data_IF_175424061552
#
_entry.id   IF_175424061552
#
_cell.length_a   1.000
_cell.length_b   1.000
_cell.length_c   1.000
_cell.angle_alpha   90.00
_cell.angle_beta   90.00
_cell.angle_gamma   90.00
#
_symmetry.space_group_name_H-M   'P 1'
#
loop_
_entity.id
_entity.type
_entity.pdbx_description
1 polymer ?
#
# COMPACT_ATOMS: atom_id res chain seq x y z
N UNK A 1 33.80 2.31 -15.78
CA UNK A 1 32.95 2.97 -14.76
C UNK A 1 32.39 2.54 -13.40
N UNK A 2 33.13 3.26 -12.89
CA UNK A 2 32.81 2.45 -11.54
C UNK A 2 31.61 1.98 -10.78
N UNK A 3 31.41 0.94 -10.18
CA UNK A 3 30.02 0.07 -10.14
C UNK A 3 29.52 1.05 -8.50
N UNK A 4 30.70 1.95 -7.68
CA UNK A 4 30.31 2.31 -6.57
C UNK A 4 29.40 3.96 -6.98
N UNK A 5 29.63 4.52 -8.23
CA UNK A 5 29.10 5.70 -8.72
C UNK A 5 28.03 5.70 -9.17
N UNK A 6 27.50 4.81 -10.04
CA UNK A 6 26.41 4.35 -10.54
C UNK A 6 25.11 4.28 -9.15
N UNK A 7 25.22 3.42 -7.96
CA UNK A 7 24.94 3.31 -7.16
C UNK A 7 24.40 4.12 -6.54
N UNK A 8 25.41 5.95 -6.35
CA UNK A 8 25.25 6.73 -5.31
C UNK A 8 24.45 7.90 -6.13
N UNK A 9 24.42 7.55 -8.03
CA UNK A 9 23.73 8.70 -8.41
C UNK A 9 22.43 8.14 -8.91
N UNK A 10 22.00 6.92 -8.93
CA UNK A 10 20.92 6.03 -8.73
C UNK A 10 19.71 6.58 -7.53
N UNK A 11 20.61 6.17 -6.21
CA UNK A 11 20.19 6.80 -5.15
C UNK A 11 19.60 7.83 -4.71
N UNK A 12 20.52 9.47 -5.51
CA UNK A 12 20.38 10.59 -5.45
C UNK A 12 19.83 11.04 -6.53
N UNK A 13 19.21 10.36 -7.90
CA UNK A 13 17.87 10.40 -8.78
C UNK A 13 16.78 9.76 -8.06
N UNK A 14 16.52 9.14 -7.69
CA UNK A 14 15.29 8.76 -6.72
C UNK A 14 14.62 9.36 -6.11
N UNK A 15 15.98 9.49 -5.08
CA UNK A 15 15.56 10.79 -3.83
C UNK A 15 15.40 12.40 -4.52
N UNK A 16 16.08 12.48 -6.07
CA UNK A 16 15.50 14.06 -6.43
C UNK A 16 13.91 13.77 -7.07
N UNK A 17 13.94 13.02 -7.42
CA UNK A 17 12.34 12.37 -8.49
C UNK A 17 11.19 12.27 -7.68
N UNK A 18 11.37 11.87 -5.91
CA UNK A 18 10.43 11.83 -5.04
C UNK A 18 10.42 13.32 -4.25
N UNK A 19 11.75 13.71 -3.65
CA UNK A 19 11.82 15.44 -3.61
C UNK A 19 10.90 16.47 -4.52
N UNK A 20 10.78 16.27 -6.25
CA UNK A 20 10.14 16.99 -6.95
C UNK A 20 8.66 16.19 -6.92
N UNK A 21 8.22 14.98 -6.97
CA UNK A 21 7.40 14.83 -6.35
C UNK A 21 6.24 15.33 -5.49
N UNK A 22 7.03 14.93 -3.95
CA UNK A 22 6.58 15.59 -3.24
C UNK A 22 6.67 17.33 -3.13
N UNK A 23 7.68 17.77 -3.52
CA UNK A 23 8.02 19.28 -3.85
C UNK A 23 6.52 19.57 -4.44
N UNK A 24 6.05 18.99 -5.56
CA UNK A 24 4.98 19.27 -6.65
C UNK A 24 3.68 19.12 -5.89
N UNK A 25 3.60 18.34 -4.79
CA UNK A 25 2.70 18.38 -3.64
C UNK A 25 2.44 19.59 -2.96
N UNK A 26 3.45 19.63 -2.70
CA UNK A 26 3.35 20.53 -1.52
C UNK A 26 3.45 22.46 -2.03
N UNK A 27 4.04 22.51 -3.79
CA UNK A 27 3.53 24.02 -4.33
C UNK A 27 2.48 23.26 -5.04
N UNK A 28 1.48 22.63 -5.65
CA UNK A 28 0.18 22.22 -5.47
C UNK A 28 -0.37 23.10 -3.53
N UNK A 29 -0.12 22.87 -2.98
CA UNK A 29 -0.06 23.33 -1.66
C UNK A 29 0.30 24.76 -1.83
N UNK A 30 0.64 25.06 -2.18
CA UNK A 30 1.41 26.56 -2.00
C UNK A 30 0.80 27.25 -2.60
N UNK A 31 0.11 26.69 -4.26
CA UNK A 31 -0.04 27.41 -5.61
C UNK A 31 -1.65 27.20 -5.79
N UNK A 32 -2.50 26.39 -4.86
CA UNK A 32 -3.40 26.62 -4.62
C UNK A 32 -4.17 27.66 -4.25
N UNK A 33 -3.12 28.48 -3.02
CA UNK A 33 -3.23 29.76 -2.51
C UNK A 33 -3.99 30.19 -3.10
N UNK A 34 -3.54 30.24 -4.97
CA UNK A 34 -4.25 31.33 -5.96
C UNK A 34 -5.36 31.31 -6.82
N UNK A 35 -5.46 30.01 -6.93
CA UNK A 35 -7.06 29.59 -7.60
C UNK A 35 -7.55 28.21 -6.92
N UNK A 36 -8.96 28.79 -7.05
CA UNK A 36 -10.02 27.35 -6.93
C UNK A 36 -10.17 27.36 -5.07
N UNK A 37 -11.35 27.29 -4.58
CA UNK A 37 -11.48 27.33 -3.38
C UNK A 37 -12.12 25.86 -2.93
N UNK A 38 -12.59 25.26 -3.22
CA UNK A 38 -13.33 23.85 -3.98
C UNK A 38 -12.18 22.50 -3.56
N UNK A 39 -10.98 22.78 -4.27
CA UNK A 39 -9.91 21.69 -4.16
C UNK A 39 -9.00 21.70 -2.96
N UNK A 40 -8.91 22.68 -2.38
CA UNK A 40 -8.36 23.12 -1.37
C UNK A 40 -8.57 22.38 -0.03
N UNK A 41 -10.13 22.51 -0.01
CA UNK A 41 -10.79 22.08 0.93
C UNK A 41 -10.88 20.26 0.73
N UNK A 42 -10.47 19.95 -0.09
CA UNK A 42 -10.55 18.15 0.12
C UNK A 42 -9.34 17.45 0.16
N UNK A 43 -7.90 18.60 0.40
CA UNK A 43 -6.76 18.17 0.94
C UNK A 43 -6.23 18.53 2.18
N UNK A 44 -6.70 19.64 2.85
CA UNK A 44 -6.70 20.18 3.70
C UNK A 44 -7.54 18.90 5.21
N UNK A 45 -7.14 18.17 5.93
CA UNK A 45 -8.28 17.22 6.45
C UNK A 45 -8.25 18.08 7.70
N UNK A 46 -9.53 18.02 8.32
CA UNK A 46 -9.92 18.26 9.98
C UNK A 46 -8.75 17.71 10.56
N UNK A 47 -8.07 18.28 11.94
CA UNK A 47 -7.50 18.11 12.48
C UNK A 47 -8.45 16.66 13.51
N UNK A 48 -9.44 16.82 13.47
CA UNK A 48 -10.12 15.82 14.32
C UNK A 48 -9.68 14.41 13.46
N UNK A 49 -10.42 14.35 12.08
CA UNK A 49 -9.93 13.55 11.53
C UNK A 49 -8.88 12.30 11.04
N UNK A 50 -7.54 13.65 11.19
CA UNK A 50 -5.90 13.69 11.13
C UNK A 50 -6.08 12.33 12.51
N UNK A 51 -6.42 13.04 13.23
CA UNK A 51 -6.20 12.32 15.24
C UNK A 51 -6.28 10.76 15.09
N UNK A 52 -7.95 10.52 14.54
CA UNK A 52 -8.48 9.53 13.95
C UNK A 52 -7.59 8.38 13.11
N UNK A 53 -7.27 9.11 11.90
CA UNK A 53 -6.55 8.80 11.38
C UNK A 53 -4.76 7.71 11.94
N UNK A 54 -4.40 8.96 12.54
CA UNK A 54 -3.28 8.45 13.32
C UNK A 54 -3.76 7.35 14.08
N UNK A 55 -4.39 7.29 14.81
CA UNK A 55 -5.04 6.02 15.85
C UNK A 55 -5.21 4.77 15.15
N UNK A 56 -5.99 4.76 13.87
CA UNK A 56 -6.35 3.58 13.33
C UNK A 56 -4.53 3.20 12.60
N UNK A 57 -4.08 3.93 12.44
CA UNK A 57 -2.91 3.61 11.78
C UNK A 57 -1.79 3.25 12.81
N UNK A 58 -1.58 3.61 14.04
CA UNK A 58 -1.15 3.13 15.25
C UNK A 58 -1.74 1.24 15.53
N UNK A 59 -2.61 1.76 15.63
CA UNK A 59 -3.44 0.00 16.07
C UNK A 59 -3.23 -0.96 14.57
N UNK A 60 -3.11 -0.49 13.47
CA UNK A 60 -2.75 -1.33 12.15
C UNK A 60 -1.32 -1.80 12.37
N UNK A 61 -0.49 -0.57 12.81
CA UNK A 61 1.04 -0.92 13.15
C UNK A 61 1.65 -2.53 13.94
N UNK A 62 0.57 -2.06 15.33
CA UNK A 62 1.09 -2.88 16.13
C UNK A 62 0.52 -4.44 16.14
N UNK A 63 -0.43 -4.45 15.23
CA UNK A 63 -1.35 -5.45 14.68
C UNK A 63 -0.24 -5.96 13.65
N UNK A 64 0.27 -5.13 12.75
CA UNK A 64 1.70 -6.14 11.99
C UNK A 64 2.43 -6.50 12.18
N UNK A 65 3.14 -5.64 13.73
CA UNK A 65 4.14 -5.88 14.20
C UNK A 65 4.21 -7.45 14.80
N UNK A 66 2.96 -7.49 14.97
CA UNK A 66 2.39 -8.75 15.80
C UNK A 66 2.78 -9.98 14.72
N UNK A 67 2.12 -10.02 13.60
CA UNK A 67 2.08 -10.83 12.31
C UNK A 67 3.86 -10.66 11.67
N UNK A 68 4.20 -9.52 12.07
CA UNK A 68 5.68 -9.84 11.36
C UNK A 68 6.66 -10.89 12.04
N UNK A 69 6.37 -10.68 13.31
CA UNK A 69 6.88 -12.13 13.76
C UNK A 69 6.25 -13.78 13.90
N UNK A 70 7.74 -14.29 13.39
CA UNK A 70 8.01 -15.63 12.22
C UNK A 70 7.07 -16.31 13.87
N UNK A 71 5.83 -16.97 13.71
CA UNK A 71 4.84 -17.71 14.82
C UNK A 71 5.00 -19.24 13.81
N UNK A 72 4.75 -20.54 14.83
CA UNK A 72 4.84 -21.56 13.88
C UNK A 72 3.52 -21.91 13.25
N UNK A 73 2.13 -20.95 13.45
CA UNK A 73 1.01 -21.29 12.99
C UNK A 73 1.10 -20.59 11.63
N UNK A 74 1.81 -20.08 10.69
CA UNK A 74 2.08 -19.67 9.39
C UNK A 74 2.40 -20.87 8.68
N UNK A 75 1.94 -21.36 7.94
CA UNK A 75 1.59 -22.57 6.83
C UNK A 75 2.53 -22.16 5.64
N UNK A 76 3.26 -22.75 4.70
CA UNK A 76 3.94 -22.68 4.05
C UNK A 76 2.64 -22.74 2.77
N UNK A 77 2.65 -22.02 2.08
CA UNK A 77 1.71 -21.87 0.68
C UNK A 77 2.72 -22.12 -0.64
N UNK A 78 3.58 -21.18 -1.45
CA UNK A 78 4.58 -21.50 -1.98
C UNK A 78 6.09 -21.02 -1.24
N UNK A 79 7.45 -21.89 -2.07
CA UNK A 79 8.63 -21.24 -2.20
C UNK A 79 9.38 -21.16 -3.17
N UNK A 80 9.70 -20.03 -3.81
CA UNK A 80 9.75 -19.95 -4.97
C UNK A 80 11.75 -19.96 -5.29
N UNK A 81 11.91 -19.67 -4.30
CA UNK A 81 13.53 -19.98 -4.35
C UNK A 81 13.88 -19.48 -2.54
N UNK A 82 15.22 -20.18 -2.21
CA UNK A 82 15.55 -19.67 -0.74
C UNK A 82 15.40 -18.32 -0.14
N UNK A 83 15.19 -17.13 -1.12
CA UNK A 83 14.85 -16.03 -0.50
C UNK A 83 13.75 -15.43 -0.60
N UNK A 84 13.19 -16.21 -1.29
CA UNK A 84 11.50 -16.07 -1.57
C UNK A 84 10.37 -17.07 -1.09
N UNK A 85 9.67 -17.05 0.29
CA UNK A 85 8.86 -17.97 0.45
C UNK A 85 7.57 -17.20 0.86
N UNK A 86 6.38 -17.57 0.61
CA UNK A 86 4.60 -17.14 0.72
C UNK A 86 4.45 -17.90 1.61
N UNK A 87 3.88 -17.34 2.87
CA UNK A 87 3.16 -18.18 3.66
C UNK A 87 1.47 -17.87 4.13
N UNK A 88 0.58 -18.36 4.70
CA UNK A 88 -0.48 -18.24 5.13
C UNK A 88 -1.23 -18.43 6.36
N UNK A 89 -1.65 -17.88 7.22
CA UNK A 89 -2.51 -17.95 8.10
C UNK A 89 -3.70 -18.01 8.75
N UNK A 90 -4.50 -18.35 8.96
CA UNK A 90 -5.92 -17.80 9.25
C UNK A 90 -6.27 -17.23 10.36
N UNK A 91 -7.29 -15.74 10.37
CA UNK A 91 -7.14 -15.09 11.21
C UNK A 91 -9.05 -14.26 11.21
N UNK A 92 -9.92 -14.72 12.24
CA UNK A 92 -11.30 -14.03 11.53
C UNK A 92 -11.70 -14.15 10.17
N UNK A 93 -11.59 -15.60 9.85
CA UNK A 93 -12.30 -16.26 9.01
C UNK A 93 -11.40 -15.81 7.59
N UNK A 94 -10.46 -15.18 7.47
CA UNK A 94 -9.84 -14.46 6.19
C UNK A 94 -8.45 -14.68 6.58
N UNK A 95 -7.53 -14.67 5.34
CA UNK A 95 -6.24 -15.75 5.73
C UNK A 95 -5.24 -14.11 5.20
N UNK A 96 -4.39 -14.10 6.47
CA UNK A 96 -2.98 -13.37 6.84
C UNK A 96 -2.51 -13.77 5.45
N UNK A 97 -1.46 -13.73 4.85
CA UNK A 97 -0.57 -13.83 4.22
C UNK A 97 1.12 -13.01 4.63
N UNK A 98 2.14 -14.30 4.70
CA UNK A 98 3.57 -13.20 4.76
C UNK A 98 4.73 -13.55 3.96
N UNK A 99 5.38 -12.85 3.32
CA UNK A 99 6.20 -12.58 2.54
C UNK A 99 7.55 -12.22 2.58
N UNK A 100 8.42 -13.18 2.69
CA UNK A 100 9.97 -12.48 2.90
C UNK A 100 10.61 -12.36 1.74
N UNK A 101 11.38 -11.14 1.70
CA UNK A 101 12.36 -10.90 0.30
C UNK A 101 13.66 -10.22 1.10
N UNK A 102 14.79 -10.84 0.56
CA UNK A 102 16.16 -10.40 0.61
C UNK A 102 16.04 -9.71 -0.83
N UNK A 103 17.04 -8.12 -0.70
CA UNK A 103 17.08 -7.17 -1.85
C UNK A 103 18.49 -6.90 -1.78
N UNK A 104 19.84 -7.36 -2.76
CA UNK A 104 21.16 -7.98 -2.22
C UNK A 104 21.46 -6.49 -2.76
N UNK A 105 21.20 -5.36 -2.32
CA UNK A 105 22.05 -3.83 -2.35
C UNK A 105 21.38 -2.96 -1.47
N UNK A 106 22.11 -2.96 -0.32
CA UNK A 106 21.46 -1.84 0.76
C UNK A 106 20.82 -0.38 0.71
N UNK A 107 22.18 0.21 -0.24
CA UNK A 107 21.56 1.39 -1.38
C UNK A 107 20.30 1.84 -1.69
N UNK A 108 19.72 0.43 -1.97
CA UNK A 108 17.78 1.36 -2.52
C UNK A 108 17.39 1.19 -1.31
N UNK A 109 17.91 1.24 0.30
CA UNK A 109 16.08 1.09 1.12
C UNK A 109 15.60 2.17 1.11
N UNK A 110 16.32 3.40 0.83
CA UNK A 110 15.41 4.95 0.80
C UNK A 110 14.70 5.33 -0.74
N UNK A 111 15.02 4.43 -1.71
CA UNK A 111 14.22 4.47 -3.19
C UNK A 111 13.10 2.91 -2.63
N UNK A 112 13.44 2.03 -1.77
CA UNK A 112 12.08 0.89 -1.55
C UNK A 112 10.97 1.75 -0.82
N UNK A 113 11.18 2.35 -0.29
CA UNK A 113 10.59 3.58 0.59
C UNK A 113 9.72 4.20 -0.01
N UNK A 114 10.68 4.87 -0.69
CA UNK A 114 10.20 5.92 -2.38
C UNK A 114 9.00 5.63 -2.67
N UNK A 115 9.53 4.33 -3.38
CA UNK A 115 8.48 3.64 -4.21
C UNK A 115 7.51 3.65 -3.71
N UNK A 116 7.67 2.68 -2.86
CA UNK A 116 6.43 2.28 -2.00
C UNK A 116 4.89 3.27 -1.58
N UNK A 117 5.46 4.27 -0.89
CA UNK A 117 5.12 5.53 -0.78
C UNK A 117 4.03 6.31 -1.83
N UNK A 118 4.66 6.21 -3.28
CA UNK A 118 4.09 6.27 -4.40
C UNK A 118 3.09 6.12 -4.84
N UNK A 119 2.27 6.60 -4.92
CA UNK A 119 0.42 6.65 -5.19
C UNK A 119 0.06 5.34 -6.96
N UNK A 120 1.51 5.86 -7.35
CA UNK A 120 1.89 5.27 -8.70
C UNK A 120 2.60 3.68 -9.00
N UNK A 121 3.46 3.63 -7.60
CA UNK A 121 4.43 2.28 -8.00
C UNK A 121 3.88 1.25 -8.07
N UNK A 122 2.37 1.02 -7.89
CA UNK A 122 1.98 -0.34 -8.52
C UNK A 122 1.25 -0.54 -9.77
N UNK A 123 2.09 0.92 -10.33
CA UNK A 123 2.06 0.77 -12.05
C UNK A 123 3.37 -0.20 -12.65
N UNK A 124 3.94 0.08 -11.72
CA UNK A 124 5.66 -0.53 -12.28
C UNK A 124 5.37 -2.23 -11.80
N UNK A 125 4.75 -2.41 -10.63
CA UNK A 125 5.26 -3.82 -9.85
C UNK A 125 3.77 -4.87 -10.49
N UNK A 126 2.49 -3.97 -11.06
CA UNK A 126 1.60 -4.68 -11.99
C UNK A 126 1.52 -4.57 -13.14
N UNK A 127 2.21 -4.08 -13.97
CA UNK A 127 2.46 -4.11 -15.54
C UNK A 127 1.99 -3.58 -16.37
N UNK A 128 1.78 -1.58 -15.47
CA UNK A 128 0.61 -1.21 -16.10
C UNK A 128 -0.70 -0.76 -15.45
N UNK A 129 -0.87 -2.09 -14.81
CA UNK A 129 -2.37 -2.23 -14.81
C UNK A 129 -3.38 -1.52 -13.21
N UNK A 130 -2.20 -0.39 -12.52
CA UNK A 130 -2.27 0.43 -11.91
C UNK A 130 -2.50 1.57 -12.01
N UNK A 131 -3.34 2.32 -11.21
CA UNK A 131 -3.08 3.86 -11.32
C UNK A 131 -3.92 4.14 -10.04
N UNK A 132 -2.80 4.88 -9.53
CA UNK A 132 -3.00 5.60 -7.62
C UNK A 132 -2.94 7.23 -7.80
N UNK A 133 -3.64 8.01 -7.36
CA UNK A 133 -3.78 9.20 -6.62
C UNK A 133 -4.05 9.93 -5.19
N UNK A 134 -3.40 10.77 -4.69
CA UNK A 134 -3.90 11.07 -3.48
C UNK A 134 -5.05 11.60 -3.22
N UNK A 135 -6.14 10.98 -2.41
CA UNK A 135 -7.53 11.62 -1.70
C UNK A 135 -7.41 12.57 -0.74
N UNK A 136 -6.58 12.19 0.27
CA UNK A 136 -6.76 12.78 1.56
C UNK A 136 -5.23 13.19 1.67
N UNK A 137 -4.36 14.21 2.61
CA UNK A 137 -3.38 14.41 2.75
C UNK A 137 -3.18 14.97 4.40
N UNK A 138 -3.18 13.98 5.78
CA UNK A 138 -3.15 14.37 6.90
C UNK A 138 -1.94 15.12 7.48
N UNK A 139 -0.79 14.37 6.85
CA UNK A 139 0.62 14.98 6.72
C UNK A 139 1.84 14.19 5.99
N UNK A 140 2.86 14.41 5.58
CA UNK A 140 3.52 13.93 4.55
C UNK A 140 3.73 12.00 4.42
N UNK A 141 3.49 11.76 5.97
CA UNK A 141 3.55 10.36 6.24
C UNK A 141 2.45 9.74 5.89
N UNK A 142 0.96 10.16 6.74
CA UNK A 142 0.10 9.84 6.39
C UNK A 142 -0.76 10.47 5.25
N UNK A 143 -1.00 9.70 4.70
CA UNK A 143 -2.32 9.94 3.71
C UNK A 143 -3.27 8.95 3.16
N UNK A 144 -4.23 9.06 2.41
CA UNK A 144 -5.28 8.08 1.74
C UNK A 144 -5.00 8.15 0.11
N UNK A 145 -4.58 7.45 -0.21
CA UNK A 145 -4.38 6.82 -1.19
C UNK A 145 -5.71 6.26 -2.33
N UNK A 146 -6.71 6.83 -3.72
CA UNK A 146 -7.20 6.10 -4.29
C UNK A 146 -6.01 5.49 -4.93
N UNK A 147 -6.90 3.79 -5.08
CA UNK A 147 -6.51 2.53 -6.05
C UNK A 147 -7.09 2.12 -7.42
N UNK A 148 -6.94 1.83 -8.13
CA UNK A 148 -7.03 1.90 -9.11
C UNK A 148 -6.56 0.41 -10.42
N UNK A 149 -7.29 -1.04 -10.43
CA UNK A 149 -6.46 -1.90 -10.74
C UNK A 149 -7.19 -2.50 -12.42
N UNK A 150 -7.03 -2.39 -13.64
CA UNK A 150 -7.23 -2.32 -14.74
C UNK A 150 -6.96 -4.00 -14.99
N UNK A 151 -7.48 -4.57 -15.81
CA UNK A 151 -7.10 -5.96 -16.24
C UNK A 151 -7.43 -5.84 -17.61
N UNK A 152 -6.34 -6.76 -18.75
CA UNK A 152 -7.29 -6.78 -19.53
C UNK A 152 -8.14 -7.90 -20.68
N UNK A 153 -8.55 -8.62 -19.23
CA UNK A 153 -10.31 -9.34 -19.62
C UNK A 153 -11.45 -9.34 -18.67
N UNK A 154 -12.24 -8.89 -19.32
CA UNK A 154 -13.29 -8.27 -18.62
C UNK A 154 -13.49 -7.67 -17.18
N UNK A 155 -15.02 -7.22 -16.91
CA UNK A 155 -15.14 -7.04 -15.89
C UNK A 155 -14.42 -6.94 -14.12
N UNK A 156 -13.22 -7.14 -14.50
CA UNK A 156 -12.61 -7.47 -12.99
C UNK A 156 -12.03 -6.38 -12.47
N UNK A 157 -12.04 -4.83 -12.88
CA UNK A 157 -11.61 -3.60 -12.79
C UNK A 157 -11.80 -3.73 -11.33
N UNK A 158 -10.79 -3.21 -10.49
CA UNK A 158 -11.17 -2.92 -8.77
C UNK A 158 -10.56 -1.67 -8.70
N UNK A 159 -10.83 -1.05 -7.35
CA UNK A 159 -10.51 0.61 -6.32
C UNK A 159 -10.46 -0.19 -5.63
N UNK A 160 -9.57 0.75 -4.34
CA UNK A 160 -9.93 0.61 -3.02
C UNK A 160 -9.26 2.38 -2.79
N UNK A 161 -9.59 2.38 -1.40
CA UNK A 161 -8.93 3.92 -0.79
C UNK A 161 -8.37 2.88 0.03
N UNK A 162 -6.67 3.48 0.48
CA UNK A 162 -5.97 3.05 1.46
C UNK A 162 -5.65 3.92 2.43
N UNK A 163 -5.83 4.20 3.02
CA UNK A 163 -4.81 4.96 4.49
C UNK A 163 -3.92 4.62 4.69
N UNK A 164 -2.61 4.68 3.98
CA UNK A 164 -0.99 4.87 4.22
C UNK A 164 -0.62 5.78 5.75
N UNK A 165 0.29 4.85 6.26
CA UNK A 165 1.60 5.72 7.04
C UNK A 165 2.88 4.89 7.08
N UNK A 166 3.74 6.02 6.81
CA UNK A 166 5.35 5.43 6.96
C UNK A 166 5.58 5.82 8.24
N UNK A 167 5.97 5.10 9.01
CA UNK A 167 6.89 5.08 10.86
C UNK A 167 8.27 4.60 10.22
N UNK A 168 9.05 5.29 10.55
CA UNK A 168 10.64 5.06 11.06
C UNK A 168 10.26 4.20 12.32
N UNK A 169 11.19 3.04 12.60
CA UNK A 169 11.24 2.54 13.62
C UNK A 169 12.61 2.34 14.15
N UNK A 170 13.22 2.88 13.92
CA UNK A 170 14.94 2.67 13.58
C UNK A 170 15.74 3.40 12.47
N UNK A 171 17.41 4.16 12.97
CA UNK A 171 17.57 4.25 11.99
C UNK A 171 17.89 3.56 10.36
N UNK A 172 17.32 2.56 10.72
CA UNK A 172 17.44 1.09 9.68
C UNK A 172 16.62 0.49 9.16
N UNK A 173 15.47 0.97 10.15
CA UNK A 173 14.14 0.18 9.71
C UNK A 173 12.79 0.87 9.66
N UNK A 174 11.77 0.79 8.55
CA UNK A 174 10.74 1.62 8.08
C UNK A 174 9.88 0.31 8.10
N UNK A 175 8.70 0.90 8.52
CA UNK A 175 7.54 0.44 8.39
C UNK A 175 6.42 1.19 7.28
N UNK A 176 5.98 0.46 6.87
CA UNK A 176 5.14 1.31 5.69
C UNK A 176 3.80 0.58 5.57
N UNK A 177 2.04 1.02 6.44
CA UNK A 177 1.21 0.17 6.15
C UNK A 177 -0.02 0.73 5.64
N UNK A 178 -0.76 -0.10 5.20
CA UNK A 178 -1.75 0.24 4.52
C UNK A 178 -2.67 -0.45 5.06
N UNK A 179 -4.27 0.45 5.48
CA UNK A 179 -5.32 -0.25 5.52
C UNK A 179 -6.47 0.37 4.59
N UNK A 180 -7.73 -0.12 4.76
CA UNK A 180 -8.90 -0.04 3.84
C UNK A 180 -9.41 0.98 4.74
N UNK A 181 -10.08 2.15 4.56
CA UNK A 181 -10.90 2.99 5.62
C UNK A 181 -12.94 2.55 5.10
N UNK A 182 -13.29 2.88 6.22
CA UNK A 182 -14.95 2.83 5.69
C UNK A 182 -14.72 4.06 4.84
N UNK A 183 -14.43 4.37 4.16
CA UNK A 183 -14.78 5.67 3.20
C UNK A 183 -16.66 5.54 2.33
N UNK A 184 -16.87 6.62 3.03
CA UNK A 184 -18.26 7.17 1.92
C UNK A 184 -17.36 7.73 0.64
N UNK A 185 -17.42 7.08 -0.65
CA UNK A 185 -17.22 7.80 -1.86
C UNK A 185 -18.63 8.01 -2.66
N UNK A 186 -19.20 8.44 -2.26
CA UNK A 186 -20.49 8.53 -2.67
C UNK A 186 -21.10 7.62 -4.20
N UNK A 187 -20.22 6.18 -4.02
CA UNK A 187 -20.24 5.23 -4.76
C UNK A 187 -21.79 5.31 -5.31
N UNK A 188 -22.61 5.41 -6.04
CA UNK A 188 -24.24 5.18 -6.26
C UNK A 188 -23.94 3.54 -6.62
N UNK A 189 -23.52 2.43 -6.35
CA UNK A 189 -23.26 1.40 -6.10
C UNK A 189 -23.61 0.80 -5.00
N UNK A 190 -24.48 -0.20 -4.98
CA UNK A 190 -24.63 -0.47 -3.29
C UNK A 190 -23.40 -1.74 -2.92
N UNK A 191 -22.46 -1.66 -2.93
CA UNK A 191 -21.33 -2.09 -2.05
C UNK A 191 -21.99 -3.06 -1.09
N UNK A 192 -21.20 -4.06 -0.32
CA UNK A 192 -21.95 -4.79 0.47
C UNK A 192 -21.37 -4.24 1.35
N UNK A 193 -21.74 -3.51 2.45
CA UNK A 193 -21.06 -3.19 4.16
C UNK A 193 -19.85 -4.47 4.33
N UNK A 194 -19.03 -3.58 4.05
CA UNK A 194 -17.39 -4.49 5.13
C UNK A 194 -17.30 -3.80 6.14
N UNK A 195 -16.79 -4.69 6.67
CA UNK A 195 -16.15 -4.68 8.36
C UNK A 195 -14.85 -5.39 8.13
N UNK A 196 -14.14 -4.54 8.45
CA UNK A 196 -12.12 -5.28 8.47
C UNK A 196 -12.32 -6.00 9.27
N UNK A 197 -12.09 -7.10 9.30
CA UNK A 197 -11.66 -8.54 10.11
C UNK A 197 -10.68 -8.76 11.34
N UNK A 198 -9.88 -7.49 10.68
CA UNK A 198 -8.39 -7.47 11.11
C UNK A 198 -8.00 -6.32 11.94
N UNK A 199 -8.02 -5.22 11.57
CA UNK A 199 -8.01 -3.87 12.12
C UNK A 199 -9.08 -2.78 12.32
N UNK A 200 -9.92 -3.40 13.58
CA UNK A 200 -11.24 -3.19 14.14
C UNK A 200 -11.16 -1.78 14.28
N UNK A 201 -10.28 -0.84 14.36
CA UNK A 201 -10.72 0.54 14.75
C UNK A 201 -10.90 1.15 13.08
N UNK A 202 -10.53 0.71 12.33
CA UNK A 202 -10.59 1.15 10.46
C UNK A 202 -12.26 1.21 10.88
N UNK A 203 -12.79 0.00 11.42
CA UNK A 203 -14.51 0.61 10.78
C UNK A 203 -15.20 1.52 11.33
N UNK A 204 -14.66 2.71 12.68
CA UNK A 204 -14.78 3.91 13.10
C UNK A 204 -14.74 5.01 11.89
N UNK A 205 -13.30 4.64 11.15
CA UNK A 205 -12.84 5.75 10.62
C UNK A 205 -13.48 6.17 9.11
N UNK A 206 -14.50 7.08 8.73
CA UNK A 206 -14.89 7.05 7.73
C UNK A 206 -14.71 8.56 7.25
N UNK A 207 -13.86 8.42 6.73
CA UNK A 207 -13.39 9.89 6.08
C UNK A 207 -14.34 9.92 4.95
N UNK A 208 -15.18 11.02 4.87
CA UNK A 208 -15.76 11.70 3.50
C UNK A 208 -14.65 11.92 2.18
N UNK A 209 -14.75 11.65 1.06
CA UNK A 209 -14.01 11.55 -0.06
C UNK A 209 -15.03 11.83 -1.23
N UNK A 210 -15.32 13.37 -1.55
CA UNK A 210 -15.92 13.23 -2.90
C UNK A 210 -15.12 12.46 -3.80
N UNK A 211 -15.88 11.93 -5.09
CA UNK A 211 -15.54 11.35 -6.21
C UNK A 211 -14.90 12.06 -7.33
N UNK A 212 -14.40 13.16 -7.04
CA UNK A 212 -14.18 14.18 -7.91
C UNK A 212 -12.46 13.57 -8.57
N UNK A 213 -12.02 13.55 -9.57
CA UNK A 213 -10.94 12.98 -10.49
C UNK A 213 -11.16 12.32 -11.14
N UNK A 214 -9.80 12.29 -12.25
CA UNK A 214 -10.51 11.55 -13.77
C UNK A 214 -10.11 9.76 -13.59
N UNK A 215 -10.43 9.35 -12.59
CA UNK A 215 -10.06 7.82 -12.25
C UNK A 215 -11.42 7.74 -11.87
N UNK A 216 -12.58 8.12 -13.23
CA UNK A 216 -14.05 7.34 -12.91
C UNK A 216 -14.18 6.34 -12.54
N UNK A 217 -15.10 5.63 -11.23
CA UNK A 217 -15.45 4.56 -10.95
C UNK A 217 -16.04 3.17 -12.01
N UNK A 218 -16.40 4.10 -13.08
CA UNK A 218 -16.94 3.57 -14.28
C UNK A 218 -16.96 2.18 -14.37
N UNK A 219 -17.89 0.91 -13.90
CA UNK A 219 -17.65 -0.43 -13.75
C UNK A 219 -16.65 -1.32 -12.99
N UNK A 220 -15.91 -0.37 -12.17
CA UNK A 220 -14.95 -1.36 -11.37
C UNK A 220 -15.61 -1.39 -10.01
N UNK A 221 -15.04 -2.73 -9.24
CA UNK A 221 -15.68 -3.38 -8.07
C UNK A 221 -14.68 -2.99 -6.99
N UNK A 222 -15.72 -2.27 -5.84
CA UNK A 222 -14.29 -2.02 -4.45
C UNK A 222 -14.00 -3.42 -3.60
N UNK A 223 -12.83 -2.98 -3.50
CA UNK A 223 -11.68 -4.30 -2.91
C UNK A 223 -11.70 -3.34 -1.41
N UNK A 224 -11.18 -4.49 -0.60
CA UNK A 224 -10.45 -3.71 0.64
C UNK A 224 -9.40 -4.44 1.12
N UNK A 225 -8.39 -3.99 1.60
CA UNK A 225 -6.97 -4.08 2.37
C UNK A 225 -7.34 -4.15 3.39
N UNK A 226 -7.19 -5.30 4.44
CA UNK A 226 -7.75 -5.12 5.84
C UNK A 226 -6.40 -4.88 6.28
N UNK A 227 -5.09 -5.41 5.86
CA UNK A 227 -3.91 -4.79 6.64
C UNK A 227 -3.24 -5.27 5.40
N UNK A 228 -1.90 -4.15 5.12
CA UNK A 228 -1.10 -4.66 4.86
C UNK A 228 0.30 -3.70 4.73
N UNK A 229 1.39 -4.55 5.20
CA UNK A 229 2.55 -4.14 6.02
C UNK A 229 3.65 -4.20 5.43
N UNK A 230 4.83 -3.36 4.65
CA UNK A 230 5.89 -3.61 4.55
C UNK A 230 6.76 -2.86 6.02
N UNK A 231 7.72 -4.14 6.18
CA UNK A 231 8.35 -3.79 7.80
C UNK A 231 10.22 -3.96 6.16
N UNK A 232 10.80 -2.99 6.58
CA UNK A 232 12.06 -2.82 5.07
C UNK A 232 13.02 -2.32 6.23
N UNK A 233 14.17 -3.09 6.32
CA UNK A 233 15.30 -3.75 7.15
C UNK A 233 16.64 -3.04 6.44
N UNK A 234 17.15 -2.35 6.62
CA UNK A 234 18.74 -1.86 6.06
C UNK A 234 19.57 -2.94 6.63
N UNK A 235 20.49 -3.72 6.03
CA UNK A 235 21.63 -4.33 6.74
C UNK A 235 22.47 -3.77 5.90
N UNK A 236 24.10 -4.41 6.15
CA UNK A 236 25.27 -4.47 6.11
C UNK A 236 24.88 -4.58 4.46
N UNK A 237 24.76 -5.58 3.79
CA UNK A 237 24.82 -5.84 2.41
C UNK A 237 23.45 -6.08 1.78
N UNK A 238 22.39 -5.66 2.47
CA UNK A 238 21.00 -5.97 1.29
C UNK A 238 19.74 -5.47 2.07
N UNK A 239 18.81 -4.90 1.52
CA UNK A 239 17.76 -4.62 2.34
C UNK A 239 16.64 -6.08 2.88
N UNK A 240 16.33 -6.02 4.08
CA UNK A 240 15.63 -7.25 4.18
C UNK A 240 14.06 -6.50 4.22
N UNK A 241 12.87 -7.54 3.63
CA UNK A 241 11.68 -6.95 3.58
C UNK A 241 10.70 -8.24 4.00
N UNK A 242 9.87 -7.80 4.49
CA UNK A 242 8.92 -8.45 5.81
C UNK A 242 7.50 -7.99 5.15
N UNK A 243 7.16 -8.72 4.24
CA UNK A 243 5.61 -8.21 3.77
C UNK A 243 4.82 -9.12 4.44
N UNK A 244 3.55 -8.21 4.77
CA UNK A 244 2.13 -8.67 5.37
C UNK A 244 1.03 -8.48 4.62
N UNK A 245 0.06 -9.03 4.25
CA UNK A 245 -1.14 -9.12 3.33
C UNK A 245 -2.40 -9.59 4.04
N UNK A 246 -3.45 -8.64 4.13
CA UNK A 246 -4.85 -9.49 4.24
C UNK A 246 -5.48 -8.79 3.12
N UNK A 247 -6.57 -8.91 2.41
CA UNK A 247 -6.84 -8.55 0.96
C UNK A 247 -8.48 -9.25 0.89
N UNK A 248 -9.89 -8.21 1.11
CA UNK A 248 -10.40 -9.12 0.93
C UNK A 248 -11.12 -7.88 -0.82
N UNK A 249 -10.84 -9.15 -1.76
CA UNK A 249 -11.13 -9.10 -3.29
C UNK A 249 -12.83 -8.85 -3.58
N UNK A 250 -13.58 -8.95 -2.54
CA UNK A 250 -14.75 -8.64 -2.60
C UNK A 250 -15.73 -9.88 -3.69
N UNK A 251 -14.98 -11.02 -3.53
CA UNK A 251 -15.47 -12.04 -4.46
C UNK A 251 -16.61 -11.78 -4.65
N UNK A 252 -17.23 -13.04 -5.57
CA UNK A 252 -18.88 -13.20 -5.30
C UNK A 252 -19.03 -14.49 -4.22
N UNK A 253 -19.97 -14.68 -3.76
CA UNK A 253 -20.19 -15.78 -2.64
C UNK A 253 -19.71 -17.07 -3.48
N UNK A 254 -20.42 -16.64 -4.33
CA UNK A 254 -20.63 -18.49 -5.88
C UNK A 254 -18.76 -18.83 -5.90
N UNK A 255 -17.86 -17.52 -5.68
CA UNK A 255 -16.54 -18.02 -5.76
C UNK A 255 -15.88 -19.21 -4.91
N UNK A 256 -14.97 -20.30 -4.98
CA UNK A 256 -14.22 -21.37 -4.59
C UNK A 256 -13.65 -20.70 -3.89
N UNK A 257 -13.06 -20.92 -2.62
CA UNK A 257 -12.42 -19.54 -1.75
C UNK A 257 -10.75 -20.64 -2.27
N UNK A 258 -10.64 -21.27 -2.63
CA UNK A 258 -9.31 -21.82 -3.04
C UNK A 258 -8.80 -20.93 -4.41
N UNK A 259 -9.73 -20.80 -5.02
CA UNK A 259 -9.50 -19.70 -6.22
C UNK A 259 -8.94 -18.11 -5.70
N UNK A 260 -10.31 -18.04 -5.05
CA UNK A 260 -9.49 -16.49 -4.16
C UNK A 260 -8.17 -16.35 -4.02
N UNK A 261 -7.83 -16.95 -3.47
CA UNK A 261 -6.71 -17.68 -2.33
C UNK A 261 -5.59 -17.85 -3.55
N UNK A 262 -5.31 -18.77 -4.12
CA UNK A 262 -4.50 -18.28 -5.95
C UNK A 262 -4.77 -17.26 -6.18
N UNK A 263 -5.50 -16.55 -6.39
CA UNK A 263 -5.48 -15.15 -6.99
C UNK A 263 -4.57 -14.28 -6.70
N UNK A 264 -5.08 -13.97 -4.73
CA UNK A 264 -4.22 -13.68 -3.57
C UNK A 264 -3.43 -13.46 -3.32
N UNK A 265 -2.51 -14.86 -3.56
CA UNK A 265 -1.10 -15.49 -3.66
C UNK A 265 -0.63 -15.02 -4.92
N UNK A 266 -0.99 -14.95 -6.51
CA UNK A 266 -0.40 -14.19 -7.09
C UNK A 266 -0.11 -12.62 -7.23
N UNK A 267 -1.21 -12.04 -6.55
CA UNK A 267 -1.10 -10.48 -6.51
C UNK A 267 0.08 -10.45 -5.56
N UNK A 268 0.02 -11.23 -4.57
CA UNK A 268 1.29 -10.82 -3.46
C UNK A 268 2.70 -11.27 -3.53
N UNK A 269 2.60 -12.35 -4.69
CA UNK A 269 4.33 -12.63 -5.24
C UNK A 269 4.39 -12.20 -6.36
N UNK A 270 3.80 -10.79 -7.12
CA UNK A 270 4.13 -9.92 -7.66
C UNK A 270 5.17 -8.39 -6.91
N UNK A 271 4.69 -8.89 -5.67
CA UNK A 271 5.47 -7.87 -4.53
C UNK A 271 7.16 -8.67 -4.51
N UNK A 272 7.45 -9.72 -5.32
CA UNK A 272 8.80 -9.98 -5.36
C UNK A 272 9.51 -9.24 -6.42
N UNK A 273 9.12 -8.77 -7.35
CA UNK A 273 9.88 -8.06 -8.43
C UNK A 273 10.08 -7.06 -7.78
N UNK A 274 10.16 -6.32 -7.04
CA UNK A 274 10.90 -5.13 -6.24
C UNK A 274 12.28 -6.17 -5.89
N UNK A 275 12.52 -7.02 -5.88
CA UNK A 275 14.24 -7.75 -6.13
C UNK A 275 14.75 -7.67 -7.29
N UNK A 276 14.08 -7.79 -8.13
CA UNK A 276 14.27 -7.60 -9.79
C UNK A 276 14.77 -6.26 -9.79
N UNK A 277 13.87 -5.47 -9.51
CA UNK A 277 14.22 -3.80 -9.70
C UNK A 277 15.35 -2.85 -8.93
N UNK A 278 15.40 -3.67 -7.70
CA UNK A 278 16.34 -3.15 -6.82
C UNK A 278 18.03 -4.31 -6.66
N UNK A 279 17.89 -5.12 -7.55
CA UNK A 279 18.71 -6.08 -7.24
C UNK A 279 20.41 -5.53 -8.12
N UNK A 280 20.44 -4.25 -8.34
CA UNK A 280 21.52 -3.66 -9.26
C UNK A 280 21.75 -2.10 -8.93
#
# INVERSE_FOLDING_TARGET
MNIGYIKIALALFCVAYFMQNVAFASELYSSATSSNEESKQQLSADPEEAKQAANVMADALAIAQKHAKHTNDYKLYLKKDDETALYFKRVNDTDIAKLDLTIPNPDSYGCIISMLMDPNAPKNLYGGRAEGALSRVYDPNLVIIKQHYTNNSGPWQRYCHLLANKTELSEEETAIVFVSPDVNDHDSKKNKNYVNPIVESANSFKPDINPQGSIRNQNALKMHVNLAAFFIKKEADCVNVTFISSIDLNASPKAKKQAVKKVTANIILDIAKLRDIFKN
#
